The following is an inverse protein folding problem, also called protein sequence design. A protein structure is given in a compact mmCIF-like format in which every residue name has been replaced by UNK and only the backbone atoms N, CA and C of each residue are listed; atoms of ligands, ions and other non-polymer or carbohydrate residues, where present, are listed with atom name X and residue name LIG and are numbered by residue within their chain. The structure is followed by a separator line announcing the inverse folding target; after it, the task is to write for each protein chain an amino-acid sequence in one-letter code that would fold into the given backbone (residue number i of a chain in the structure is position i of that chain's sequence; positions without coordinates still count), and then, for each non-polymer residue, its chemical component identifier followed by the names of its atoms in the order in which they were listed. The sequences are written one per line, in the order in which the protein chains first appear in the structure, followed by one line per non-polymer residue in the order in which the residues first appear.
data_IF_646011127745
#
_entry.id   IF_646011127745
#
_cell.length_a   1.000
_cell.length_b   1.000
_cell.length_c   1.000
_cell.angle_alpha   90.00
_cell.angle_beta   90.00
_cell.angle_gamma   90.00
#
_symmetry.space_group_name_H-M   'P 1'
#
loop_
_entity.id
_entity.type
_entity.pdbx_description
1 polymer ?
#
# COMPACT_ATOMS: atom_id res chain seq x y z
N UNK A 1 -10.17 -60.30 -31.58
CA UNK A 1 -11.54 -59.46 -31.96
C UNK A 1 -11.72 -58.25 -30.41
N UNK A 2 -11.18 -57.46 -31.04
CA UNK A 2 -12.25 -55.94 -30.60
C UNK A 2 -11.41 -56.10 -29.00
N UNK A 3 -11.27 -54.75 -28.86
CA UNK A 3 -11.37 -53.29 -28.81
C UNK A 3 -11.30 -52.45 -27.98
N UNK A 4 -9.80 -51.88 -27.32
CA UNK A 4 -10.21 -51.06 -26.04
C UNK A 4 -9.87 -49.70 -26.63
N UNK A 5 -10.93 -49.00 -26.29
CA UNK A 5 -11.20 -47.23 -26.82
C UNK A 5 -10.17 -46.04 -26.97
N UNK A 6 -10.44 -45.22 -28.24
CA UNK A 6 -9.45 -44.25 -27.95
C UNK A 6 -9.64 -43.22 -27.12
N UNK A 7 -9.53 -43.61 -25.53
CA UNK A 7 -9.39 -42.22 -24.67
C UNK A 7 -7.88 -42.42 -23.70
N UNK A 8 -7.22 -43.15 -24.77
CA UNK A 8 -5.73 -43.10 -23.94
C UNK A 8 -4.47 -42.16 -24.64
N UNK A 9 -4.55 -41.57 -25.61
CA UNK A 9 -4.02 -41.41 -26.55
C UNK A 9 -3.16 -39.52 -26.28
N UNK A 10 -3.38 -38.82 -25.32
CA UNK A 10 -2.75 -37.57 -24.60
C UNK A 10 -1.92 -38.02 -23.93
N UNK A 11 -1.83 -38.82 -22.93
CA UNK A 11 -0.90 -38.60 -21.69
C UNK A 11 0.51 -39.41 -22.27
N UNK A 12 0.91 -39.95 -22.74
CA UNK A 12 1.99 -40.51 -23.07
C UNK A 12 3.29 -40.10 -24.51
N UNK A 13 2.97 -38.64 -24.66
CA UNK A 13 4.12 -38.22 -25.59
C UNK A 13 4.37 -36.94 -25.10
N UNK A 14 5.85 -36.95 -24.43
CA UNK A 14 6.71 -35.98 -24.36
C UNK A 14 7.88 -35.98 -23.40
N UNK A 15 8.12 -37.20 -22.75
CA UNK A 15 9.35 -37.45 -21.85
C UNK A 15 10.75 -37.94 -22.27
N UNK A 16 11.10 -37.46 -23.69
CA UNK A 16 11.67 -38.09 -24.74
C UNK A 16 12.87 -36.53 -25.13
N UNK A 17 12.68 -36.19 -24.74
CA UNK A 17 13.08 -34.64 -25.92
C UNK A 17 14.19 -33.77 -24.81
N UNK A 18 14.61 -34.33 -23.61
CA UNK A 18 15.65 -33.18 -22.93
C UNK A 18 17.24 -33.79 -22.43
N UNK A 19 17.69 -34.57 -22.87
CA UNK A 19 19.43 -35.12 -23.45
C UNK A 19 19.67 -34.39 -24.38
N UNK A 20 20.57 -33.27 -24.29
CA UNK A 20 21.67 -33.24 -24.93
C UNK A 20 21.83 -30.94 -25.18
N UNK A 21 22.58 -30.72 -24.34
CA UNK A 21 22.58 -29.06 -25.04
C UNK A 21 23.61 -28.52 -23.81
N UNK A 22 25.38 -28.45 -23.72
CA UNK A 22 25.79 -27.36 -23.76
C UNK A 22 25.89 -27.21 -22.17
N UNK A 23 27.13 -27.12 -21.48
CA UNK A 23 27.68 -27.04 -20.73
C UNK A 23 28.47 -25.45 -21.51
N UNK A 24 27.91 -24.47 -21.04
CA UNK A 24 28.60 -23.04 -21.46
C UNK A 24 28.76 -21.90 -20.05
N UNK A 25 30.34 -22.26 -20.04
CA UNK A 25 30.63 -20.90 -19.02
C UNK A 25 30.19 -19.24 -18.90
N UNK A 26 29.19 -19.11 -17.46
CA UNK A 26 28.96 -18.23 -17.70
C UNK A 26 27.49 -17.83 -16.42
N UNK A 27 27.62 -17.05 -15.46
CA UNK A 27 27.08 -17.21 -14.41
C UNK A 27 25.52 -16.64 -14.53
N UNK A 28 24.83 -17.39 -13.30
CA UNK A 28 23.71 -17.39 -13.28
C UNK A 28 22.80 -18.13 -12.05
N UNK A 29 22.81 -17.40 -10.83
CA UNK A 29 21.92 -18.25 -10.11
C UNK A 29 21.46 -19.84 -10.22
N UNK A 30 21.92 -20.48 -9.75
CA UNK A 30 21.07 -22.00 -9.66
C UNK A 30 19.51 -22.43 -9.48
N UNK A 31 18.77 -22.23 -10.99
CA UNK A 31 17.15 -22.38 -10.66
C UNK A 31 17.10 -23.98 -11.08
N UNK A 32 17.80 -25.26 -10.87
CA UNK A 32 18.04 -26.39 -10.78
C UNK A 32 16.38 -26.70 -10.72
N UNK A 33 15.76 -27.26 -11.95
CA UNK A 33 14.78 -28.02 -11.79
C UNK A 33 14.14 -29.12 -10.99
N UNK A 34 12.87 -28.36 -10.28
CA UNK A 34 12.28 -29.35 -9.59
C UNK A 34 10.58 -30.32 -9.96
N UNK A 35 11.48 -31.36 -10.22
CA UNK A 35 10.47 -32.45 -10.42
C UNK A 35 9.68 -32.70 -9.82
N UNK A 36 8.36 -32.43 -9.54
CA UNK A 36 7.01 -32.62 -8.96
C UNK A 36 7.02 -34.10 -7.92
N UNK A 37 6.67 -33.99 -6.51
CA UNK A 37 5.63 -35.10 -5.94
C UNK A 37 4.41 -34.10 -5.75
N UNK A 38 3.70 -34.77 -5.98
CA UNK A 38 1.63 -33.86 -5.57
C UNK A 38 1.94 -34.10 -4.10
N UNK A 39 2.78 -35.07 -3.12
CA UNK A 39 2.41 -34.69 -1.58
C UNK A 39 2.90 -33.71 -0.69
N UNK A 40 3.97 -33.25 -1.71
CA UNK A 40 4.82 -32.01 -0.61
C UNK A 40 4.80 -30.36 -1.11
N UNK A 41 3.30 -29.95 -1.97
CA UNK A 41 4.01 -28.66 -2.73
C UNK A 41 3.52 -27.68 -1.45
N UNK A 42 2.77 -28.32 -0.34
CA UNK A 42 2.48 -26.87 0.75
C UNK A 42 3.48 -27.18 1.26
N UNK A 43 4.01 -28.20 1.34
CA UNK A 43 5.75 -28.37 2.89
C UNK A 43 6.50 -27.53 1.61
N UNK A 44 6.98 -27.11 0.24
CA UNK A 44 7.55 -26.79 -0.54
C UNK A 44 6.97 -25.33 -0.52
N UNK A 45 5.80 -24.94 -0.82
CA UNK A 45 5.76 -23.76 -0.42
C UNK A 45 5.92 -22.91 0.54
N UNK A 46 5.42 -23.38 1.94
CA UNK A 46 6.20 -22.55 3.28
C UNK A 46 7.62 -22.51 3.30
N UNK A 47 8.56 -23.58 2.89
CA UNK A 47 9.98 -23.02 2.42
C UNK A 47 10.50 -22.35 2.02
N UNK A 48 9.43 -22.26 0.46
CA UNK A 48 9.79 -21.07 -0.24
C UNK A 48 9.56 -19.69 0.52
N UNK A 49 8.38 -19.49 0.96
CA UNK A 49 7.62 -18.23 1.12
C UNK A 49 8.72 -17.75 2.49
N UNK A 50 9.31 -18.55 3.39
CA UNK A 50 10.54 -18.38 4.70
C UNK A 50 11.88 -18.09 4.42
N UNK A 51 11.84 -17.93 2.97
CA UNK A 51 13.43 -17.70 2.05
C UNK A 51 13.20 -16.30 1.71
N UNK A 52 12.44 -15.63 1.49
CA UNK A 52 11.70 -14.59 0.19
C UNK A 52 11.36 -12.76 1.43
N UNK A 53 12.13 -12.52 1.40
CA UNK A 53 12.07 -11.13 1.79
C UNK A 53 11.26 -10.15 1.30
N UNK A 54 11.09 -10.45 -0.32
CA UNK A 54 11.21 -9.63 -1.15
C UNK A 54 9.72 -9.80 -1.61
N UNK A 55 8.40 -9.22 -1.80
CA UNK A 55 6.86 -9.10 -2.13
C UNK A 55 7.13 -9.62 -3.52
N UNK A 56 7.90 -9.56 -4.51
CA UNK A 56 8.17 -9.88 -5.90
C UNK A 56 8.33 -11.37 -6.39
N UNK A 57 9.02 -12.08 -4.91
CA UNK A 57 9.46 -13.50 -4.91
C UNK A 57 8.68 -14.17 -4.66
N UNK A 58 7.56 -14.26 -3.94
CA UNK A 58 6.39 -15.07 -3.52
C UNK A 58 5.89 -16.03 -4.88
N UNK A 59 6.09 -17.10 -4.04
CA UNK A 59 5.83 -18.15 -4.86
C UNK A 59 4.46 -18.21 -4.93
N UNK A 60 3.81 -18.90 -5.54
CA UNK A 60 2.62 -19.10 -5.87
C UNK A 60 2.35 -20.63 -6.72
N UNK A 61 1.40 -21.23 -5.65
CA UNK A 61 0.83 -22.48 -6.60
C UNK A 61 -0.04 -21.98 -8.10
N UNK A 62 0.33 -22.51 -8.96
CA UNK A 62 -0.65 -22.43 -10.52
C UNK A 62 -0.80 -23.80 -10.86
N UNK A 63 -1.77 -24.38 -10.62
CA UNK A 63 -2.36 -25.84 -10.78
C UNK A 63 -1.12 -26.83 -10.46
N UNK A 64 -0.38 -27.21 -10.77
CA UNK A 64 0.93 -28.21 -10.04
C UNK A 64 1.77 -27.89 -10.11
N UNK A 65 2.28 -26.43 -10.60
CA UNK A 65 3.93 -26.07 -10.65
C UNK A 65 3.79 -24.80 -9.33
N UNK A 66 5.09 -24.56 -8.95
CA UNK A 66 5.36 -23.72 -8.37
C UNK A 66 5.95 -22.78 -9.03
N UNK A 67 5.31 -21.39 -9.41
CA UNK A 67 5.85 -20.16 -9.94
C UNK A 67 5.54 -18.84 -9.26
N UNK A 68 6.80 -17.93 -9.72
CA UNK A 68 7.12 -16.68 -9.02
C UNK A 68 5.36 -15.65 -9.89
N UNK A 69 5.16 -14.20 -9.15
CA UNK A 69 4.41 -13.61 -9.91
C UNK A 69 5.18 -13.08 -10.76
N UNK A 70 5.79 -13.04 -10.98
CA UNK A 70 6.76 -13.05 -12.31
C UNK A 70 7.03 -14.06 -13.96
N UNK A 71 7.16 -14.97 -13.73
CA UNK A 71 7.47 -15.93 -14.35
C UNK A 71 5.87 -16.22 -14.45
N UNK A 72 5.46 -16.28 -13.81
CA UNK A 72 3.35 -16.77 -14.29
C UNK A 72 2.83 -14.94 -14.99
N UNK A 73 3.51 -14.10 -14.34
CA UNK A 73 3.03 -13.06 -15.93
C UNK A 73 3.58 -12.78 -16.94
N UNK A 74 4.87 -13.22 -17.31
CA UNK A 74 5.56 -13.14 -18.48
C UNK A 74 5.15 -14.62 -19.59
N UNK A 75 4.25 -15.56 -18.44
CA UNK A 75 3.44 -17.07 -19.26
C UNK A 75 2.35 -16.13 -20.24
N UNK A 76 1.33 -15.58 -19.13
CA UNK A 76 0.09 -14.96 -19.28
C UNK A 76 0.03 -13.52 -19.68
N UNK A 77 1.27 -12.89 -20.25
CA UNK A 77 1.35 -11.31 -20.95
C UNK A 77 0.71 -10.69 -20.12
N UNK A 78 0.97 -10.86 -18.42
CA UNK A 78 0.07 -9.95 -17.56
C UNK A 78 1.26 -9.23 -16.48
N UNK A 79 1.57 -8.30 -16.52
CA UNK A 79 2.22 -7.76 -15.02
C UNK A 79 2.34 -8.57 -14.08
N UNK A 80 3.22 -9.10 -13.30
CA UNK A 80 3.57 -9.16 -12.00
C UNK A 80 2.82 -8.66 -11.07
N UNK A 81 1.94 -7.29 -11.07
CA UNK A 81 1.46 -6.68 -9.96
C UNK A 81 -0.02 -6.74 -10.43
N UNK A 82 -0.49 -7.17 -11.59
CA UNK A 82 -1.93 -7.08 -11.73
C UNK A 82 -1.74 -8.89 -11.72
N UNK A 83 -1.13 -9.60 -11.25
CA UNK A 83 -1.14 -11.04 -11.00
C UNK A 83 -1.19 -11.28 -9.18
N UNK A 84 -0.38 -10.49 -8.66
CA UNK A 84 -0.33 -10.07 -7.41
C UNK A 84 -1.17 -9.21 -7.01
N UNK A 85 -2.52 -8.60 -7.46
CA UNK A 85 -3.46 -7.99 -6.88
C UNK A 85 -4.88 -8.97 -6.85
N UNK A 86 -4.33 -9.92 -8.25
CA UNK A 86 -5.34 -11.26 -8.08
C UNK A 86 -5.38 -11.98 -7.32
N UNK A 87 -3.94 -12.57 -7.04
CA UNK A 87 -3.72 -13.59 -5.97
C UNK A 87 -4.38 -12.58 -4.17
N UNK A 88 -4.40 -11.41 -4.09
CA UNK A 88 -5.11 -10.96 -2.41
C UNK A 88 -6.05 -10.65 -2.57
N UNK A 89 -6.80 -10.61 -3.78
CA UNK A 89 -8.10 -10.63 -3.96
C UNK A 89 -9.14 -12.14 -4.06
N UNK A 90 -7.84 -13.21 -3.97
CA UNK A 90 -8.13 -14.49 -3.69
C UNK A 90 -8.57 -15.43 -4.82
N UNK A 91 -8.25 -14.81 -5.93
CA UNK A 91 -8.26 -14.89 -6.75
C UNK A 91 -7.41 -16.37 -7.22
N UNK A 92 -7.35 -17.49 -7.41
CA UNK A 92 -6.39 -18.92 -7.93
C UNK A 92 -6.84 -19.29 -9.20
N UNK A 93 -5.68 -20.65 -9.47
CA UNK A 93 -5.78 -20.73 -10.62
C UNK A 93 -5.98 -19.75 -12.14
N UNK A 94 -6.68 -20.51 -13.47
CA UNK A 94 -7.05 -19.84 -13.91
C UNK A 94 -7.66 -18.05 -13.90
N UNK A 95 -8.19 -18.05 -12.74
CA UNK A 95 -8.89 -16.70 -12.30
C UNK A 95 -8.05 -15.69 -12.26
N UNK A 96 -6.66 -16.19 -11.68
CA UNK A 96 -5.45 -15.12 -11.66
C UNK A 96 -5.02 -14.61 -12.94
N UNK A 97 -5.50 -15.70 -13.89
CA UNK A 97 -4.22 -14.89 -15.39
C UNK A 97 -5.74 -14.75 -16.00
N UNK A 98 -6.71 -14.69 -15.65
CA UNK A 98 -8.02 -14.25 -16.33
C UNK A 98 -8.00 -12.52 -17.26
N UNK A 99 -8.38 -12.40 -18.72
CA UNK A 99 -7.92 -10.88 -19.05
C UNK A 99 -8.63 -10.08 -18.38
N UNK A 100 -8.04 -8.63 -18.36
CA UNK A 100 -8.49 -7.56 -17.64
C UNK A 100 -9.37 -7.25 -18.37
N UNK A 101 -10.46 -7.57 -17.98
CA UNK A 101 -11.86 -6.45 -18.43
C UNK A 101 -11.40 -5.17 -18.77
N UNK A 102 -11.87 -4.89 -20.32
CA UNK A 102 -11.92 -4.04 -20.54
C UNK A 102 -12.47 -2.54 -19.89
N UNK A 103 -11.70 -1.90 -19.07
CA UNK A 103 -12.36 -0.56 -18.00
C UNK A 103 -13.74 -0.22 -18.46
N UNK A 104 -14.93 0.14 -18.17
CA UNK A 104 -15.95 0.97 -18.32
C UNK A 104 -15.37 2.13 -19.33
N UNK A 105 -16.00 2.42 -19.96
CA UNK A 105 -15.86 3.98 -20.99
C UNK A 105 -16.17 4.80 -19.78
N UNK A 106 -15.07 5.91 -19.97
CA UNK A 106 -15.18 6.82 -19.16
C UNK A 106 -16.43 7.60 -19.10
N UNK A 107 -17.39 8.10 -18.54
CA UNK A 107 -18.81 8.70 -18.56
C UNK A 107 -18.70 10.12 -19.35
N UNK A 108 -18.87 10.21 -20.51
CA UNK A 108 -19.17 11.51 -21.35
C UNK A 108 -19.87 12.63 -20.99
N UNK A 109 -20.04 13.55 -20.02
CA UNK A 109 -20.46 14.76 -19.78
C UNK A 109 -20.97 16.21 -20.75
N UNK A 110 -21.43 16.47 -21.42
CA UNK A 110 -21.89 17.64 -22.20
C UNK A 110 -21.70 19.01 -20.99
N UNK A 111 -21.02 19.80 -21.19
CA UNK A 111 -20.59 20.73 -20.83
C UNK A 111 -20.54 22.14 -21.84
N UNK A 112 -21.27 22.81 -21.90
CA UNK A 112 -20.93 24.39 -22.81
C UNK A 112 -20.96 23.81 -24.58
N UNK A 113 -21.68 22.95 -24.83
CA UNK A 113 -21.33 21.86 -25.76
C UNK A 113 -20.42 20.97 -26.36
N UNK A 114 -19.26 21.05 -25.52
CA UNK A 114 -18.39 20.00 -25.46
C UNK A 114 -18.70 18.65 -24.55
N UNK A 115 -18.24 17.64 -25.22
CA UNK A 115 -18.58 16.17 -24.14
C UNK A 115 -17.37 15.96 -23.50
N UNK A 116 -17.18 16.11 -22.00
CA UNK A 116 -16.01 16.30 -21.59
C UNK A 116 -16.03 14.95 -20.19
N UNK A 117 -15.05 13.87 -19.97
CA UNK A 117 -15.38 13.51 -19.28
C UNK A 117 -14.86 13.96 -17.82
N UNK A 118 -15.41 13.07 -16.70
CA UNK A 118 -15.49 13.89 -15.19
C UNK A 118 -13.79 14.36 -15.20
N UNK A 119 -12.64 13.77 -15.26
CA UNK A 119 -11.41 14.00 -15.14
C UNK A 119 -11.24 15.29 -15.75
N UNK A 120 -11.37 15.65 -17.00
CA UNK A 120 -11.24 17.18 -17.70
C UNK A 120 -11.94 17.89 -17.19
N UNK A 121 -13.15 17.40 -16.34
CA UNK A 121 -13.92 19.10 -15.76
C UNK A 121 -13.76 19.05 -14.43
N UNK A 122 -13.28 18.09 -13.87
CA UNK A 122 -12.58 18.25 -12.66
C UNK A 122 -11.08 19.15 -13.02
N UNK A 123 -10.18 19.20 -13.77
CA UNK A 123 -9.26 19.91 -13.91
C UNK A 123 -9.93 21.33 -14.24
N UNK A 124 -10.81 21.58 -15.11
CA UNK A 124 -11.24 22.74 -15.37
C UNK A 124 -11.85 23.42 -14.27
N UNK A 125 -12.34 23.31 -13.59
CA UNK A 125 -12.88 23.60 -12.48
C UNK A 125 -11.96 23.31 -11.22
N UNK A 126 -10.82 23.00 -11.14
CA UNK A 126 -10.14 23.35 -10.43
C UNK A 126 -10.42 22.17 -8.80
N UNK A 127 -11.12 20.90 -9.12
CA UNK A 127 -11.82 20.61 -8.18
C UNK A 127 -11.24 18.64 -8.05
N UNK A 128 -11.71 18.34 -6.91
CA UNK A 128 -11.24 16.44 -6.86
C UNK A 128 -12.29 15.71 -8.41
N UNK A 129 -12.11 14.88 -8.46
CA UNK A 129 -12.98 13.92 -9.11
C UNK A 129 -13.90 13.56 -8.63
N UNK A 130 -13.54 13.08 -7.21
CA UNK A 130 -14.87 12.65 -6.33
C UNK A 130 -15.94 13.92 -6.39
N UNK A 131 -15.47 15.55 -6.10
CA UNK A 131 -16.15 16.71 -5.88
C UNK A 131 -17.10 16.93 -7.42
N UNK A 132 -16.83 16.31 -8.06
CA UNK A 132 -17.31 16.45 -9.67
C UNK A 132 -18.75 15.53 -9.29
N UNK A 133 -17.87 14.35 -9.06
CA UNK A 133 -19.08 12.87 -8.88
C UNK A 133 -20.21 13.06 -8.17
N UNK A 134 -19.53 13.77 -7.08
CA UNK A 134 -21.00 13.91 -6.05
C UNK A 134 -22.02 14.96 -6.07
N UNK A 135 -21.64 16.06 -7.14
CA UNK A 135 -22.37 17.00 -7.58
C UNK A 135 -23.75 16.65 -8.88
N UNK A 136 -22.38 15.67 -9.82
CA UNK A 136 -23.71 14.77 -10.71
C UNK A 136 -24.61 14.12 -10.14
N UNK A 137 -24.17 13.42 -9.11
CA UNK A 137 -24.81 12.25 -8.43
C UNK A 137 -25.88 13.13 -7.56
N UNK A 138 -25.73 14.32 -7.39
CA UNK A 138 -27.02 14.91 -6.56
C UNK A 138 -27.90 15.93 -8.18
N UNK A 139 -27.23 15.55 -9.13
CA UNK A 139 -28.42 15.76 -9.94
C UNK A 139 -27.72 17.43 -10.73
N UNK A 140 -26.68 17.92 -10.49
CA UNK A 140 -25.97 18.95 -10.94
C UNK A 140 -25.61 18.67 -12.61
N UNK A 141 -25.81 19.79 -13.16
CA UNK A 141 -25.84 19.69 -14.82
C UNK A 141 -24.95 20.76 -15.45
N UNK A 142 -24.28 20.24 -16.51
CA UNK A 142 -23.51 21.85 -17.63
C UNK A 142 -23.01 22.41 -16.57
N UNK A 143 -22.68 24.14 -16.62
CA UNK A 143 -22.10 24.86 -15.72
C UNK A 143 -22.06 24.84 -14.07
N UNK A 144 -23.42 23.93 -13.72
CA UNK A 144 -23.05 23.72 -11.95
C UNK A 144 -22.29 22.92 -11.56
N UNK A 145 -21.92 21.86 -12.31
CA UNK A 145 -20.43 21.38 -12.35
C UNK A 145 -18.97 22.22 -11.81
N UNK A 146 -18.74 23.39 -13.21
CA UNK A 146 -18.12 23.91 -12.85
C UNK A 146 -17.61 25.11 -11.84
N UNK A 147 -18.86 25.14 -10.64
CA UNK A 147 -18.74 26.28 -9.38
C UNK A 147 -17.56 25.59 -8.41
N UNK A 148 -16.72 26.44 -8.30
CA UNK A 148 -15.68 26.30 -7.21
C UNK A 148 -16.21 26.71 -6.25
N UNK A 149 -16.79 26.01 -5.52
CA UNK A 149 -16.88 26.51 -3.97
C UNK A 149 -15.65 26.00 -2.83
N UNK A 150 -14.89 27.28 -3.37
CA UNK A 150 -14.30 27.25 -2.45
C UNK A 150 -14.83 27.42 -0.82
N UNK A 151 -15.20 26.30 -0.22
CA UNK A 151 -15.48 26.24 0.94
C UNK A 151 -15.05 26.93 1.80
N UNK A 152 -15.22 28.62 2.19
CA UNK A 152 -14.04 29.49 3.09
C UNK A 152 -15.13 28.59 4.33
N UNK A 153 -14.68 27.60 5.00
CA UNK A 153 -14.92 26.99 6.60
C UNK A 153 -15.27 27.88 7.35
N UNK A 154 -15.40 28.94 7.99
CA UNK A 154 -15.95 29.67 9.02
C UNK A 154 -15.68 29.22 9.99
N UNK A 155 -14.75 29.21 10.53
CA UNK A 155 -14.11 28.81 12.13
C UNK A 155 -14.40 28.48 13.13
N UNK A 156 -14.70 27.09 13.80
CA UNK A 156 -15.52 27.00 15.02
C UNK A 156 -15.47 27.87 15.54
N UNK A 157 -16.68 28.43 16.16
CA UNK A 157 -16.05 29.86 17.49
C UNK A 157 -15.99 29.10 18.18
N UNK A 158 -15.11 29.65 19.25
CA UNK A 158 -14.60 29.26 20.71
C UNK A 158 -14.91 30.59 21.56
N UNK A 159 -15.66 29.88 22.40
CA UNK A 159 -15.78 30.82 23.91
C UNK A 159 -14.25 31.25 24.53
N UNK A 160 -14.38 32.30 24.45
CA UNK A 160 -12.50 32.41 25.44
C UNK A 160 -12.19 33.87 26.52
N UNK A 161 -12.65 33.89 27.83
CA UNK A 161 -13.32 34.89 28.48
C UNK A 161 -14.33 35.50 28.30
N UNK A 162 -15.65 34.70 27.86
CA UNK A 162 -16.75 35.28 27.43
C UNK A 162 -16.92 36.00 26.41
N UNK A 163 -16.29 35.87 25.48
CA UNK A 163 -15.82 36.32 23.71
C UNK A 163 -15.84 35.21 23.05
N UNK A 164 -16.75 34.85 22.08
CA UNK A 164 -16.75 34.21 21.09
C UNK A 164 -15.54 34.65 19.70
N UNK A 165 -14.34 33.46 20.08
CA UNK A 165 -13.61 34.30 18.98
C UNK A 165 -13.02 32.95 17.96
N UNK A 166 -12.89 33.41 16.70
CA UNK A 166 -12.07 31.75 15.94
C UNK A 166 -10.72 31.67 16.39
N UNK A 167 -10.17 30.56 16.15
CA UNK A 167 -8.54 30.29 16.57
C UNK A 167 -7.87 30.46 15.83
N UNK A 168 -7.91 31.37 14.74
CA UNK A 168 -7.38 32.02 14.03
C UNK A 168 -6.98 33.51 14.62
N UNK A 169 -7.81 34.26 15.05
CA UNK A 169 -8.03 35.27 16.07
C UNK A 169 -7.31 35.46 17.30
N UNK A 170 -7.91 33.84 17.61
CA UNK A 170 -6.76 33.80 19.29
C UNK A 170 -5.23 33.31 18.89
N UNK A 171 -5.00 33.05 17.40
CA UNK A 171 -3.55 32.57 17.54
C UNK A 171 -3.03 34.30 17.14
N UNK A 172 -3.92 35.18 16.30
CA UNK A 172 -3.22 36.08 15.90
C UNK A 172 -2.70 37.54 17.46
N UNK A 173 -3.48 36.96 18.46
CA UNK A 173 -3.85 37.57 19.65
C UNK A 173 -2.31 36.89 20.40
N UNK A 174 -1.96 36.04 20.37
CA UNK A 174 -1.34 34.99 20.79
C UNK A 174 -0.13 34.12 20.04
N UNK A 175 0.68 35.19 19.65
CA UNK A 175 1.64 34.64 18.54
C UNK A 175 2.64 33.40 18.69
N UNK A 176 2.91 32.94 19.96
CA UNK A 176 3.40 31.79 20.37
C UNK A 176 2.69 30.57 20.08
N UNK A 177 1.24 30.29 19.77
CA UNK A 177 0.61 29.11 19.66
C UNK A 177 0.02 29.47 18.27
N UNK A 178 -0.21 28.28 16.94
CA UNK A 178 -1.37 28.09 16.05
C UNK A 178 -2.38 28.06 16.05
N UNK A 179 -3.04 28.24 15.07
CA UNK A 179 -4.43 28.41 14.79
C UNK A 179 -4.94 26.95 15.38
N UNK A 180 -4.46 26.21 15.04
CA UNK A 180 -4.37 24.40 14.72
C UNK A 180 -3.70 24.10 16.64
N UNK A 181 -3.35 24.56 16.99
CA UNK A 181 -3.06 24.14 18.52
C UNK A 181 -4.37 24.92 19.25
N UNK A 182 -4.60 25.69 19.32
CA UNK A 182 -5.70 26.32 20.00
C UNK A 182 -6.55 25.40 19.76
N UNK A 183 -7.31 25.05 18.58
CA UNK A 183 -8.30 24.32 18.09
C UNK A 183 -7.68 22.68 18.75
N UNK A 184 -7.03 22.07 18.79
CA UNK A 184 -6.25 20.95 19.16
C UNK A 184 -6.68 20.92 20.92
N UNK A 185 -6.39 22.11 21.62
CA UNK A 185 -6.39 22.09 23.04
C UNK A 185 -8.17 22.17 23.69
N UNK A 186 -8.45 23.21 22.36
CA UNK A 186 -10.34 23.32 22.74
C UNK A 186 -10.98 21.92 22.27
N UNK A 187 -10.59 21.16 21.26
CA UNK A 187 -11.19 19.82 21.35
C UNK A 187 -10.80 18.81 22.46
N UNK A 188 -9.81 18.88 23.09
CA UNK A 188 -9.40 18.34 24.63
C UNK A 188 -9.88 18.80 25.55
N UNK A 189 -11.27 19.85 25.09
CA UNK A 189 -11.86 20.42 26.55
C UNK A 189 -10.75 21.32 27.32
N UNK A 190 -9.94 21.84 26.97
CA UNK A 190 -9.19 23.03 27.39
C UNK A 190 -9.85 24.15 27.43
N UNK A 191 -10.11 25.27 27.84
CA UNK A 191 -10.94 26.64 28.36
C UNK A 191 -10.17 27.70 28.89
N UNK A 192 -10.40 28.91 28.06
CA UNK A 192 -9.95 30.35 28.95
C UNK A 192 -8.05 29.69 28.95
N UNK A 193 -7.43 30.60 30.10
CA UNK A 193 -5.90 30.26 29.92
C UNK A 193 -5.66 29.01 29.67
N UNK A 194 -6.43 27.82 30.20
CA UNK A 194 -5.54 26.61 29.45
C UNK A 194 -5.47 26.23 27.86
N UNK A 195 -6.06 27.30 27.07
CA UNK A 195 -5.88 27.06 26.10
C UNK A 195 -4.57 28.00 25.08
N UNK A 196 -4.36 29.35 26.35
CA UNK A 196 -3.27 29.93 25.85
C UNK A 196 -2.20 29.39 26.16
N UNK A 197 -2.08 28.22 27.43
CA UNK A 197 -0.92 28.11 28.18
C UNK A 197 0.69 27.54 27.49
N UNK A 198 1.48 28.21 28.07
CA UNK A 198 2.86 28.10 27.05
C UNK A 198 3.14 26.62 27.26
N UNK A 199 3.71 25.91 25.88
CA UNK A 199 3.89 24.27 25.40
C UNK A 199 5.21 23.97 26.14
N UNK A 200 5.03 23.21 26.89
CA UNK A 200 5.56 22.33 27.68
C UNK A 200 6.46 21.80 26.70
N UNK A 201 7.47 21.89 26.68
CA UNK A 201 8.43 20.83 25.92
C UNK A 201 8.86 19.81 26.71
N UNK A 202 8.13 18.76 26.46
CA UNK A 202 8.98 17.44 26.83
C UNK A 202 10.43 17.42 27.11
N UNK A 203 11.03 17.37 27.63
CA UNK A 203 12.40 16.77 28.14
C UNK A 203 12.89 16.13 27.10
N UNK A 204 13.22 15.12 26.23
CA UNK A 204 13.43 14.05 26.20
C UNK A 204 14.15 13.38 27.87
N UNK A 205 13.96 12.11 27.34
CA UNK A 205 14.20 11.48 28.52
C UNK A 205 15.90 11.54 28.30
N UNK A 206 16.66 11.86 29.45
CA UNK A 206 18.15 11.85 29.26
C UNK A 206 18.54 9.96 29.32
N UNK A 207 19.50 10.26 27.83
CA UNK A 207 20.23 8.80 28.05
C UNK A 207 21.00 8.28 29.01
N UNK A 208 20.61 7.02 29.49
CA UNK A 208 21.18 6.57 30.50
C UNK A 208 22.63 6.40 30.41
N UNK A 209 24.13 6.41 31.01
CA UNK A 209 25.23 6.51 30.33
C UNK A 209 25.58 5.94 31.66
N UNK A 210 27.01 5.06 31.63
CA UNK A 210 27.61 3.87 32.09
C UNK A 210 29.10 3.95 32.38
N UNK A 211 29.84 4.24 33.09
CA UNK A 211 31.25 4.03 33.07
C UNK A 211 31.34 2.41 32.83
N UNK A 212 32.71 1.96 31.95
CA UNK A 212 32.66 0.76 31.33
C UNK A 212 33.94 0.72 30.77
N UNK A 213 34.92 0.17 31.59
CA UNK A 213 36.44 0.38 31.05
C UNK A 213 37.06 1.38 30.55
N UNK A 214 36.17 2.72 31.24
CA UNK A 214 37.03 3.81 31.06
C UNK A 214 36.46 4.82 30.21
N UNK A 215 35.82 3.88 29.50
CA UNK A 215 34.85 4.69 28.39
C UNK A 215 33.32 5.05 29.32
N UNK A 216 32.88 6.38 28.54
CA UNK A 216 31.15 6.48 28.93
C UNK A 216 30.09 5.99 27.96
N UNK A 217 29.77 4.92 28.25
CA UNK A 217 28.46 4.21 27.11
C UNK A 217 27.21 4.45 27.83
N UNK A 218 26.41 4.32 26.78
CA UNK A 218 24.94 4.33 27.40
C UNK A 218 24.49 2.68 26.76
N UNK A 219 23.24 2.65 27.62
CA UNK A 219 22.95 0.79 27.87
C UNK A 219 22.53 0.29 26.36
N UNK A 220 22.54 1.30 25.68
CA UNK A 220 22.01 0.83 24.30
C UNK A 220 23.61 -0.03 23.37
N UNK A 221 24.61 1.20 23.88
CA UNK A 221 25.86 0.77 23.00
C UNK A 221 26.47 -0.13 24.06
N UNK A 222 26.48 -0.93 25.08
CA UNK A 222 27.31 -1.29 25.87
C UNK A 222 25.99 -2.81 25.88
N UNK A 223 25.13 -2.77 25.42
CA UNK A 223 24.37 -3.84 24.78
C UNK A 223 24.80 -4.26 23.66
N UNK A 224 24.81 -4.02 22.57
CA UNK A 224 25.45 -3.92 21.21
C UNK A 224 27.03 -4.67 21.30
N UNK A 225 28.09 -4.14 22.29
CA UNK A 225 28.95 -4.01 22.25
C UNK A 225 29.36 -5.73 23.07
N UNK A 226 28.43 -5.83 24.20
CA UNK A 226 28.82 -7.52 24.80
C UNK A 226 27.50 -8.07 24.31
N UNK A 227 26.39 -7.92 23.32
CA UNK A 227 25.77 -8.72 22.61
C UNK A 227 24.64 -9.44 23.44
N UNK A 228 24.26 -8.02 24.35
CA UNK A 228 23.00 -8.60 25.27
C UNK A 228 21.88 -7.70 24.60
N UNK A 229 20.94 -8.39 24.97
CA UNK A 229 19.38 -7.42 24.27
C UNK A 229 19.03 -6.24 24.97
N UNK A 230 18.78 -4.90 24.45
CA UNK A 230 18.48 -3.57 25.31
C UNK A 230 17.84 -3.82 26.26
N UNK A 231 16.74 -4.82 26.43
CA UNK A 231 16.28 -4.86 27.45
C UNK A 231 16.25 -5.47 28.84
N UNK A 232 17.42 -6.14 28.54
CA UNK A 232 18.04 -7.28 30.06
C UNK A 232 19.18 -6.53 30.81
N UNK A 233 19.40 -5.10 30.78
CA UNK A 233 20.02 -4.71 31.78
C UNK A 233 19.37 -3.76 32.43
N UNK A 234 19.24 -3.59 33.75
CA UNK A 234 18.74 -3.11 34.88
C UNK A 234 19.87 -2.01 35.78
#
# INVERSE_FOLDING_TARGET
MVGMSARAVIAMADLRGLEKGLWVNGGGPLYGQLYFNPLSITGQLRRAQSLTTAHHAKWIRYHHRLLTYQELGDIAGLSATVIANCYRHGKREDRLVAPLKKGRRARQIEIDGEQLTIAKIAKRAHVTTRTIRDRYEKGLRGKDLLVSHVKTRKGKLITFKGEELTAGELAERYPKLSADQIQARYRRGKRDDQLVAPIRKQQKPTRIVQWVNGEKLSLSQIACRYGFVVGTIY
#
